data_IF_819249293242
#
_entry.id   IF_819249293242
#
_cell.length_a   1.000
_cell.length_b   1.000
_cell.length_c   1.000
_cell.angle_alpha   90.00
_cell.angle_beta   90.00
_cell.angle_gamma   90.00
#
_symmetry.space_group_name_H-M   'P 1'
#
loop_
_entity.id
_entity.type
_entity.pdbx_description
1 polymer ?
#
# COMPACT_ATOMS: atom_id res chain seq x y z
N UNK A 1 -21.77 -5.16 5.66
CA UNK A 1 -20.62 -6.26 5.22
C UNK A 1 -20.46 -6.88 6.35
N UNK A 2 -20.75 -8.25 6.87
CA UNK A 2 -21.10 -8.71 7.70
C UNK A 2 -19.18 -9.49 8.25
N UNK A 3 -18.51 -9.02 8.90
CA UNK A 3 -16.95 -9.84 9.14
C UNK A 3 -17.15 -10.79 9.95
N UNK A 4 -17.97 -11.03 10.51
CA UNK A 4 -18.10 -12.43 11.34
C UNK A 4 -19.37 -12.69 12.49
N UNK A 5 -19.52 -13.53 12.56
CA UNK A 5 -21.12 -13.64 13.38
C UNK A 5 -20.95 -14.42 14.92
N UNK A 6 -21.70 -14.53 15.43
CA UNK A 6 -21.93 -14.59 17.22
C UNK A 6 -22.36 -16.11 16.95
N UNK A 7 -21.83 -17.07 17.62
CA UNK A 7 -22.15 -18.52 17.62
C UNK A 7 -21.24 -18.89 18.96
N UNK A 8 -22.61 -19.61 20.22
CA UNK A 8 -22.25 -20.40 21.44
C UNK A 8 -21.85 -18.94 22.10
N UNK A 9 -21.58 -18.03 21.89
CA UNK A 9 -21.09 -16.60 22.46
C UNK A 9 -19.53 -16.66 22.35
N UNK A 10 -18.88 -16.81 20.94
CA UNK A 10 -17.70 -16.94 20.38
C UNK A 10 -17.82 -16.24 18.62
N UNK A 11 -16.92 -14.96 18.98
CA UNK A 11 -16.73 -14.63 17.88
C UNK A 11 -16.46 -15.60 16.54
N UNK A 12 -17.29 -16.10 15.39
CA UNK A 12 -16.27 -16.61 14.21
C UNK A 12 -16.57 -16.00 13.03
N UNK A 13 -15.10 -16.13 12.55
CA UNK A 13 -15.08 -14.81 11.45
C UNK A 13 -15.65 -15.72 10.35
N UNK A 14 -15.82 -14.18 9.31
CA UNK A 14 -16.63 -15.41 7.67
C UNK A 14 -15.68 -15.62 7.10
N UNK A 15 -15.75 -16.46 6.73
CA UNK A 15 -14.15 -16.96 5.10
C UNK A 15 -15.08 -15.98 4.23
N UNK A 16 -13.77 -15.22 3.37
CA UNK A 16 -14.08 -14.18 2.80
C UNK A 16 -13.41 -14.26 1.37
N UNK A 17 -13.45 -14.65 0.27
CA UNK A 17 -12.63 -14.93 -0.95
C UNK A 17 -11.56 -13.57 -0.74
N UNK A 18 -10.67 -13.79 -1.47
CA UNK A 18 -9.54 -12.97 -1.30
C UNK A 18 -9.84 -11.88 -3.09
N UNK A 19 -10.28 -12.60 -3.80
CA UNK A 19 -11.08 -11.68 -5.09
C UNK A 19 -12.21 -11.21 -4.65
N UNK A 20 -12.88 -11.05 -3.51
CA UNK A 20 -13.66 -9.75 -2.78
C UNK A 20 -13.43 -9.04 -2.70
N UNK A 21 -11.57 -8.79 -2.25
CA UNK A 21 -11.14 -7.26 -1.85
C UNK A 21 -10.78 -6.62 -3.57
N UNK A 22 -10.38 -7.06 -4.46
CA UNK A 22 -9.53 -7.14 -5.68
C UNK A 22 -10.50 -5.55 -6.65
N UNK A 23 -11.45 -5.47 -6.11
CA UNK A 23 -12.54 -3.96 -6.79
C UNK A 23 -11.50 -2.88 -5.93
N UNK A 24 -11.82 -3.34 -4.52
CA UNK A 24 -10.99 -2.27 -3.51
C UNK A 24 -9.34 -2.29 -3.78
N UNK A 25 -8.73 -2.77 -4.17
CA UNK A 25 -7.32 -2.52 -4.21
C UNK A 25 -6.94 -1.91 -5.94
N UNK A 26 -7.56 -2.30 -6.87
CA UNK A 26 -7.91 -1.36 -8.03
C UNK A 26 -7.85 -0.07 -7.80
N UNK A 27 -9.36 0.01 -6.70
CA UNK A 27 -9.46 1.47 -6.76
C UNK A 27 -8.27 2.29 -5.70
N UNK A 28 -7.67 1.79 -4.95
CA UNK A 28 -6.78 2.00 -3.80
C UNK A 28 -5.53 2.51 -4.44
N UNK A 29 -4.91 2.03 -5.03
CA UNK A 29 -3.97 1.90 -5.97
C UNK A 29 -3.80 2.87 -7.37
N UNK A 30 -5.18 3.10 -7.46
CA UNK A 30 -5.73 3.75 -8.91
C UNK A 30 -4.93 2.42 -10.33
N UNK A 31 -5.02 1.07 -10.20
CA UNK A 31 -4.55 0.40 -11.05
C UNK A 31 -5.52 0.49 -12.34
N UNK A 32 -4.92 0.49 -13.28
CA UNK A 32 -5.67 -0.07 -14.94
C UNK A 32 -6.25 -1.32 -14.80
N UNK A 33 -7.48 -1.37 -15.15
CA UNK A 33 -8.52 -2.26 -15.19
C UNK A 33 -8.19 -3.40 -16.26
N UNK A 34 -7.55 -2.93 -17.44
CA UNK A 34 -6.80 -3.40 -18.55
C UNK A 34 -5.33 -4.58 -18.24
N UNK A 35 -5.21 -3.81 -17.19
CA UNK A 35 -3.36 -4.29 -16.46
C UNK A 35 -4.17 -5.67 -15.60
N UNK A 36 -2.73 -6.63 -15.52
CA UNK A 36 -2.60 -7.27 -14.56
C UNK A 36 -1.57 -7.14 -13.66
N UNK A 37 -1.97 -7.13 -12.18
CA UNK A 37 -0.75 -7.01 -11.48
C UNK A 37 -0.23 -8.40 -10.64
N UNK A 38 1.31 -8.23 -10.33
CA UNK A 38 1.49 -9.30 -9.42
C UNK A 38 2.40 -8.36 -8.11
N UNK A 39 2.26 -8.88 -6.77
CA UNK A 39 2.50 -8.57 -5.81
C UNK A 39 3.19 -9.87 -5.41
N UNK A 40 4.64 -9.25 -4.90
CA UNK A 40 5.14 -10.27 -3.60
C UNK A 40 4.55 -9.71 -2.43
N UNK A 41 4.82 -11.39 -1.24
CA UNK A 41 4.59 -11.13 -0.30
C UNK A 41 5.59 -12.07 0.64
N UNK A 42 5.44 -12.50 2.02
CA UNK A 42 5.85 -13.36 2.82
C UNK A 42 4.74 -13.47 3.49
N UNK A 43 4.59 -15.04 4.30
CA UNK A 43 3.86 -15.43 4.71
C UNK A 43 4.72 -16.30 6.38
N UNK A 44 4.10 -15.44 7.29
CA UNK A 44 4.57 -15.30 8.68
C UNK A 44 3.16 -16.85 9.32
N UNK A 45 3.92 -17.98 10.04
CA UNK A 45 2.92 -18.99 10.53
C UNK A 45 3.53 -19.08 12.02
N UNK A 46 2.51 -19.39 12.84
CA UNK A 46 2.62 -19.75 14.34
C UNK A 46 1.44 -20.00 14.75
N UNK A 47 1.70 -21.39 14.98
CA UNK A 47 0.51 -22.06 16.01
C UNK A 47 -0.62 -22.08 14.47
N UNK A 48 -1.92 -21.02 15.34
CA UNK A 48 -3.05 -21.20 14.45
C UNK A 48 -3.63 -19.95 13.79
N UNK A 49 -2.08 -18.77 14.21
CA UNK A 49 -2.23 -17.64 13.64
C UNK A 49 -1.51 -18.00 12.33
N UNK A 50 -2.16 -17.17 11.25
CA UNK A 50 -1.29 -16.99 10.10
C UNK A 50 -1.21 -15.15 9.42
N UNK A 51 -0.11 -14.77 9.01
CA UNK A 51 -0.23 -13.34 8.45
C UNK A 51 0.41 -13.47 7.18
N UNK A 52 -0.17 -12.85 5.99
CA UNK A 52 0.27 -12.27 4.99
C UNK A 52 0.47 -10.79 4.65
N UNK A 53 1.89 -10.61 4.19
CA UNK A 53 2.55 -9.27 3.98
C UNK A 53 2.88 -9.29 2.65
N UNK A 54 2.32 -8.28 2.09
CA UNK A 54 2.76 -7.80 0.67
C UNK A 54 3.27 -6.09 0.65
N UNK A 55 4.33 -6.77 -0.26
CA UNK A 55 5.14 -5.21 -0.41
C UNK A 55 4.53 -4.71 -1.84
N UNK A 56 4.31 -3.70 -1.68
CA UNK A 56 3.27 -2.76 -2.90
C UNK A 56 4.34 -2.19 -4.03
N UNK A 57 5.44 -1.99 -3.27
CA UNK A 57 6.24 -0.85 -4.20
C UNK A 57 7.01 -1.97 -5.09
N UNK A 58 7.25 -3.24 -4.66
CA UNK A 58 7.30 -4.88 -5.73
C UNK A 58 6.31 -5.48 -6.61
N UNK A 59 5.28 -4.22 -6.98
CA UNK A 59 4.11 -4.27 -7.82
C UNK A 59 4.76 -4.62 -9.70
N UNK A 60 4.65 -6.15 -9.94
CA UNK A 60 4.72 -5.76 -10.98
C UNK A 60 3.64 -6.17 -12.29
N UNK A 61 3.58 -5.27 -13.68
CA UNK A 61 2.19 -5.00 -14.25
C UNK A 61 2.56 -5.82 -15.22
N UNK A 62 1.71 -6.45 -16.00
CA UNK A 62 1.21 -7.06 -17.08
C UNK A 62 0.62 -6.57 -17.79
N UNK A 63 0.98 -6.07 -18.73
CA UNK A 63 0.35 -4.93 -19.56
C UNK A 63 0.14 -5.68 -21.43
N UNK A 64 -1.41 -5.93 -21.69
CA UNK A 64 -1.72 -6.20 -22.93
C UNK A 64 -0.78 -5.89 -23.75
N UNK A 65 -0.42 -6.67 -24.79
CA UNK A 65 -0.63 -5.78 -26.15
C UNK A 65 -1.49 -5.05 -27.39
N UNK A 66 -2.59 -5.60 -26.83
CA UNK A 66 -3.76 -5.20 -27.54
C UNK A 66 -4.34 -4.01 -26.92
N UNK A 67 -3.88 -3.44 -26.04
CA UNK A 67 -3.81 -2.11 -25.64
C UNK A 67 -2.58 -1.07 -26.55
N UNK A 68 -3.07 -0.20 -27.77
CA UNK A 68 -2.37 0.52 -28.47
C UNK A 68 -0.80 1.82 -27.88
N UNK A 69 -0.83 1.72 -26.31
CA UNK A 69 0.05 2.52 -25.92
C UNK A 69 1.25 1.93 -25.64
N UNK A 70 1.62 0.80 -25.84
CA UNK A 70 2.90 0.05 -25.83
C UNK A 70 3.70 0.02 -27.45
N UNK A 71 4.38 1.57 -27.60
CA UNK A 71 4.97 1.79 -28.72
C UNK A 71 5.68 0.40 -29.18
N UNK A 72 5.80 -0.23 -29.79
CA UNK A 72 6.26 -1.21 -30.87
C UNK A 72 7.31 -1.55 -30.38
N UNK A 73 8.52 -2.47 -30.18
CA UNK A 73 9.64 -3.48 -29.37
C UNK A 73 10.83 -2.37 -30.09
N UNK A 74 11.25 -0.99 -29.78
CA UNK A 74 12.77 -0.99 -30.21
C UNK A 74 13.55 -1.77 -29.93
N UNK A 75 14.55 -2.08 -31.06
CA UNK A 75 16.02 -3.19 -31.21
C UNK A 75 16.17 -3.64 -29.91
N UNK A 76 16.41 -2.98 -28.92
CA UNK A 76 16.92 -2.31 -27.21
C UNK A 76 16.06 -3.05 -26.40
N UNK A 77 15.19 -3.68 -26.39
CA UNK A 77 14.16 -4.17 -24.98
C UNK A 77 14.66 -5.71 -24.80
N UNK A 78 14.77 -5.50 -23.15
CA UNK A 78 15.34 -7.09 -22.86
C UNK A 78 14.63 -7.74 -23.51
N UNK A 79 14.74 -9.42 -23.43
CA UNK A 79 14.23 -10.08 -23.86
C UNK A 79 13.42 -10.65 -22.41
N UNK A 80 12.60 -10.13 -21.85
CA UNK A 80 11.59 -10.55 -20.69
C UNK A 80 10.61 -10.81 -21.87
N UNK A 81 10.57 -12.24 -21.92
CA UNK A 81 9.42 -12.96 -22.42
C UNK A 81 8.25 -13.33 -21.77
N UNK A 82 7.68 -12.48 -22.55
CA UNK A 82 6.04 -12.38 -22.26
C UNK A 82 5.42 -12.87 -23.75
N UNK A 83 4.51 -13.62 -23.23
CA UNK A 83 3.76 -14.16 -24.55
C UNK A 83 3.41 -13.34 -25.53
N UNK A 84 3.16 -13.63 -26.73
CA UNK A 84 2.70 -12.58 -28.03
C UNK A 84 1.50 -11.25 -27.64
N UNK A 85 0.74 -11.72 -26.62
CA UNK A 85 -0.57 -10.52 -25.95
C UNK A 85 -0.04 -10.27 -25.27
N UNK A 86 1.28 -9.99 -24.42
CA UNK A 86 1.14 -8.91 -23.46
C UNK A 86 3.09 -8.42 -23.05
N UNK A 87 2.80 -7.57 -22.50
CA UNK A 87 4.66 -6.67 -21.85
C UNK A 87 4.39 -6.83 -20.67
N UNK A 88 6.18 -7.37 -19.99
CA UNK A 88 5.77 -7.07 -18.48
C UNK A 88 6.58 -5.85 -17.99
N UNK A 89 6.16 -5.20 -16.95
CA UNK A 89 6.78 -3.74 -16.47
C UNK A 89 7.18 -4.45 -15.05
N UNK A 90 8.07 -3.71 -14.67
CA UNK A 90 8.54 -3.77 -12.99
C UNK A 90 9.15 -2.48 -12.66
N UNK A 91 9.10 -2.73 -11.54
CA UNK A 91 8.99 -1.38 -10.84
C UNK A 91 10.86 -0.80 -10.87
N UNK A 92 10.50 0.58 -11.22
CA UNK A 92 11.56 1.29 -11.57
C UNK A 92 12.67 1.32 -11.31
N UNK A 93 12.68 1.40 -9.65
CA UNK A 93 13.95 0.71 -8.54
C UNK A 93 14.59 -0.32 -8.80
N UNK A 94 14.10 -1.19 -9.68
CA UNK A 94 15.06 -2.22 -9.83
C UNK A 94 15.77 -2.04 -10.50
N UNK A 95 15.56 -1.39 -11.47
CA UNK A 95 16.92 -1.00 -13.02
C UNK A 95 18.21 -0.98 -11.92
N UNK A 96 18.26 -0.66 -10.91
CA UNK A 96 19.22 -0.18 -10.15
C UNK A 96 20.50 -0.91 -9.30
N UNK A 97 19.14 -1.82 -8.43
CA UNK A 97 18.85 -2.49 -7.34
C UNK A 97 19.33 -3.82 -7.34
N UNK A 98 19.42 -4.77 -8.15
CA UNK A 98 20.15 -6.23 -8.67
C UNK A 98 20.70 -6.84 -7.70
N UNK A 99 19.60 -7.34 -6.73
CA UNK A 99 20.32 -8.40 -5.40
C UNK A 99 19.92 -7.14 -4.10
N UNK A 100 19.47 -5.76 -4.03
CA UNK A 100 19.91 -5.39 -2.99
C UNK A 100 17.91 -5.32 -2.11
N UNK A 101 16.97 -5.21 -2.99
CA UNK A 101 16.01 -5.33 -2.33
C UNK A 101 15.17 -6.69 -1.69
N UNK A 102 15.89 -7.71 -2.22
CA UNK A 102 15.72 -8.92 -1.69
C UNK A 102 15.79 -8.69 -0.11
N UNK A 103 16.89 -9.11 -0.08
CA UNK A 103 17.75 -8.97 1.43
C UNK A 103 17.22 -7.83 2.25
N UNK A 104 16.69 -6.37 1.83
CA UNK A 104 16.16 -5.75 2.65
C UNK A 104 14.98 -6.03 3.24
N UNK A 105 14.06 -6.44 2.03
CA UNK A 105 12.93 -6.82 2.37
C UNK A 105 12.74 -7.82 3.42
N UNK A 106 13.56 -9.16 3.67
CA UNK A 106 13.72 -9.95 4.79
C UNK A 106 13.86 -9.37 5.96
N UNK A 107 14.37 -8.23 5.90
CA UNK A 107 14.93 -7.77 7.32
C UNK A 107 14.08 -6.57 7.23
N UNK A 108 12.60 -6.28 6.55
CA UNK A 108 11.75 -5.27 6.76
C UNK A 108 11.42 -4.92 7.99
N UNK A 109 11.19 -3.57 8.33
CA UNK A 109 10.84 -3.34 10.04
C UNK A 109 9.41 -3.84 10.11
N UNK A 110 8.56 -3.30 9.61
CA UNK A 110 7.30 -4.26 9.64
C UNK A 110 7.04 -5.57 9.66
N UNK A 111 8.46 -6.66 9.21
CA UNK A 111 8.20 -8.19 10.11
C UNK A 111 8.60 -8.73 11.32
N UNK A 112 8.95 -7.31 11.92
CA UNK A 112 10.15 -7.71 13.31
C UNK A 112 8.66 -8.02 13.91
N UNK A 113 7.65 -7.57 13.85
CA UNK A 113 6.69 -7.81 15.03
C UNK A 113 5.97 -9.33 15.07
N UNK A 114 5.95 -9.81 13.54
CA UNK A 114 5.86 -11.08 12.73
C UNK A 114 6.89 -12.16 13.41
N UNK A 115 7.81 -12.23 14.32
CA UNK A 115 8.74 -13.08 14.84
C UNK A 115 7.89 -14.11 15.57
N UNK A 116 9.02 -15.16 16.01
CA UNK A 116 7.90 -16.37 15.99
C UNK A 116 8.63 -16.15 18.20
N UNK A 117 8.95 -15.27 18.71
CA UNK A 117 9.61 -14.63 19.98
C UNK A 117 7.86 -13.72 19.95
N UNK A 118 7.34 -13.08 19.17
CA UNK A 118 6.43 -12.23 19.62
C UNK A 118 4.89 -12.80 19.62
N UNK A 119 4.05 -12.12 20.84
CA UNK A 119 2.55 -12.51 20.44
C UNK A 119 1.62 -11.23 19.23
N UNK A 120 1.32 -12.28 18.24
CA UNK A 120 1.30 -11.09 17.22
C UNK A 120 -0.56 -11.06 17.78
N UNK A 121 -1.09 -11.43 18.44
CA UNK A 121 -2.40 -11.50 18.65
C UNK A 121 -3.56 -10.63 17.27
N UNK A 122 -3.49 -12.01 16.64
CA UNK A 122 -3.72 -11.74 14.63
C UNK A 122 -5.66 -11.74 15.38
N UNK A 123 -6.33 -12.18 16.44
CA UNK A 123 -7.51 -12.91 16.77
C UNK A 123 -7.91 -11.86 18.09
N UNK A 124 -7.73 -10.77 18.47
CA UNK A 124 -7.70 -9.60 19.07
C UNK A 124 -8.61 -8.43 18.32
N UNK A 125 -9.68 -8.28 18.99
CA UNK A 125 -10.46 -7.08 18.88
C UNK A 125 -10.01 -6.30 18.00
N UNK A 126 -9.91 -5.80 16.95
CA UNK A 126 -9.70 -4.48 16.56
C UNK A 126 -9.62 -3.06 17.27
N UNK A 127 -8.96 -2.48 17.37
CA UNK A 127 -9.42 -0.80 17.71
C UNK A 127 -9.80 -0.07 16.72
N UNK A 128 -10.36 0.75 16.13
CA UNK A 128 -10.63 1.56 15.30
C UNK A 128 -9.53 2.74 15.51
N UNK A 129 -8.93 3.39 14.77
CA UNK A 129 -7.89 3.84 14.47
C UNK A 129 -8.32 5.40 14.50
N UNK A 130 -8.29 6.51 15.76
CA UNK A 130 -8.69 7.62 16.01
C UNK A 130 -7.99 8.60 15.63
N UNK A 131 -8.24 9.24 14.35
CA UNK A 131 -7.32 10.05 14.21
C UNK A 131 -7.05 11.57 15.18
N UNK A 132 -6.05 11.88 15.56
CA UNK A 132 -5.29 12.39 16.78
C UNK A 132 -6.49 13.74 15.96
N UNK A 133 -7.02 14.58 17.35
CA UNK A 133 -7.73 15.86 17.20
C UNK A 133 -6.90 16.91 16.03
N UNK A 134 -6.79 17.41 15.42
CA UNK A 134 -6.11 18.06 14.75
C UNK A 134 -5.67 19.42 15.66
N UNK A 135 -4.31 19.70 16.17
CA UNK A 135 -3.97 20.45 16.92
C UNK A 135 -3.91 22.24 16.07
N UNK A 136 -5.23 22.07 15.32
CA UNK A 136 -5.17 23.66 14.64
C UNK A 136 -5.07 24.89 15.38
N UNK A 137 -4.45 25.99 14.86
CA UNK A 137 -4.43 27.49 15.49
C UNK A 137 -5.45 27.55 15.74
N UNK A 138 -5.92 28.01 16.91
CA UNK A 138 -7.40 28.84 16.91
C UNK A 138 -7.86 30.08 16.29
N UNK A 139 -9.10 30.53 15.29
CA UNK A 139 -9.39 31.29 14.04
C UNK A 139 -9.03 32.75 14.90
N UNK A 140 -9.18 32.76 16.11
CA UNK A 140 -9.14 33.65 17.20
C UNK A 140 -7.42 34.54 16.34
N UNK A 141 -6.37 33.32 16.99
CA UNK A 141 -5.03 33.80 16.75
C UNK A 141 -4.56 34.27 15.64
N UNK A 142 -5.05 33.30 14.40
CA UNK A 142 -5.15 33.40 13.03
C UNK A 142 -5.11 35.20 12.65
N UNK A 143 -6.46 35.13 12.95
CA UNK A 143 -7.03 36.81 12.55
C UNK A 143 -5.62 38.04 13.41
N UNK A 144 -5.62 37.44 14.47
CA UNK A 144 -4.67 38.40 15.13
C UNK A 144 -3.27 38.64 14.64
N UNK A 145 -2.64 37.33 14.31
CA UNK A 145 -1.60 37.52 13.43
C UNK A 145 -1.73 37.89 11.96
N UNK A 146 -2.75 37.99 11.42
CA UNK A 146 -3.00 38.63 9.97
C UNK A 146 -2.96 40.14 10.36
N UNK A 147 -3.82 40.18 11.02
CA UNK A 147 -3.71 41.78 11.33
C UNK A 147 -2.18 42.44 12.06
N UNK A 148 -1.38 41.42 12.65
CA UNK A 148 -0.05 42.35 13.14
C UNK A 148 0.83 42.44 11.92
N UNK A 149 0.63 41.52 10.75
CA UNK A 149 1.56 41.68 9.56
C UNK A 149 1.07 42.74 8.77
N UNK A 150 -0.26 42.69 8.87
CA UNK A 150 -0.82 43.89 7.74
C UNK A 150 -0.40 45.31 8.02
N UNK A 151 -0.18 44.87 9.79
CA UNK A 151 -0.11 46.41 10.82
C UNK A 151 1.68 46.97 10.65
N UNK A 152 2.70 45.76 10.20
CA UNK A 152 3.99 45.64 10.38
C UNK A 152 4.07 45.88 9.01
N UNK A 153 3.65 45.81 7.86
CA UNK A 153 3.85 45.88 6.81
C UNK A 153 3.48 47.47 6.08
N UNK A 154 2.30 48.07 7.12
CA UNK A 154 2.27 49.65 6.68
C UNK A 154 2.95 50.58 7.53
N UNK A 155 3.48 50.15 8.87
CA UNK A 155 4.19 50.61 9.56
C UNK A 155 5.45 50.94 8.88
N UNK A 156 6.26 50.44 8.21
CA UNK A 156 7.51 50.10 7.50
C UNK A 156 7.41 51.10 6.62
N UNK A 157 6.62 51.51 6.37
CA UNK A 157 6.50 52.91 4.73
C UNK A 157 6.81 54.16 5.14
N UNK A 158 7.22 54.59 6.40
CA UNK A 158 8.29 55.95 6.13
C UNK A 158 9.77 55.92 6.02
#
# INVERSE_FOLDING_TARGET
>A
MQWSRLKDGQLIPKPISGAAFLPTLYEIFKWDKKCKYRILGVAHQKGNENVLIFNMDDTEIRIPTSTNDVSAPNNNMPDTISDSKSVLAYPADWMNSFGNNYYTQSQAPELTEFTADKNWQTASESKPYKEPELQTTPKETIIQNIKNIITEIKGDTQ
#
